data_IF_254567845609
#
_entry.id   IF_254567845609
#
_cell.length_a   1.000
_cell.length_b   1.000
_cell.length_c   1.000
_cell.angle_alpha   90.00
_cell.angle_beta   90.00
_cell.angle_gamma   90.00
#
_symmetry.space_group_name_H-M   'P 1'
#
loop_
_entity.id
_entity.type
_entity.pdbx_description
1 polymer ?
#
# COMPACT_ATOMS: atom_id res chain seq x y z
N UNK A 1 17.05 12.11 -21.54
CA UNK A 1 15.89 12.90 -21.86
C UNK A 1 15.32 11.69 -22.36
N UNK A 2 14.44 10.95 -21.95
CA UNK A 2 13.63 9.77 -22.83
C UNK A 2 12.70 11.00 -23.63
N UNK A 3 12.67 10.89 -24.96
CA UNK A 3 12.00 11.46 -25.81
C UNK A 3 10.43 10.75 -26.35
N UNK A 4 9.57 11.34 -25.84
CA UNK A 4 8.15 10.57 -25.91
C UNK A 4 8.02 9.93 -26.91
N UNK A 5 8.92 9.71 -28.11
CA UNK A 5 9.01 8.61 -29.27
C UNK A 5 9.39 7.40 -28.83
N UNK A 6 9.57 7.11 -27.54
CA UNK A 6 9.79 5.54 -27.21
C UNK A 6 9.01 4.82 -26.08
N UNK A 7 8.14 5.59 -26.19
CA UNK A 7 6.80 4.68 -25.49
C UNK A 7 5.59 4.31 -25.80
N UNK A 8 5.52 4.50 -27.23
CA UNK A 8 5.28 3.85 -28.32
C UNK A 8 5.04 2.59 -29.34
N UNK A 9 6.71 2.11 -28.82
CA UNK A 9 7.26 0.64 -29.49
C UNK A 9 7.88 -0.44 -28.32
N UNK A 10 7.09 0.56 -26.54
CA UNK A 10 6.76 -0.78 -25.80
C UNK A 10 5.20 -1.19 -25.72
N UNK A 11 4.11 -0.43 -26.18
CA UNK A 11 3.06 -0.83 -26.24
C UNK A 11 2.43 -1.98 -27.15
N UNK A 12 2.76 -3.38 -26.49
CA UNK A 12 2.31 -4.62 -27.26
C UNK A 12 0.51 -4.42 -26.93
N UNK A 13 0.01 -4.91 -27.86
CA UNK A 13 -1.54 -3.75 -27.61
C UNK A 13 -2.45 -4.46 -26.56
N UNK A 14 -2.33 -5.57 -25.62
CA UNK A 14 -2.49 -6.58 -24.74
C UNK A 14 -2.29 -6.18 -23.53
N UNK A 15 -1.27 -5.04 -22.84
CA UNK A 15 -0.60 -5.23 -21.64
C UNK A 15 -0.20 -3.79 -21.08
N UNK A 16 -1.09 -2.25 -20.94
CA UNK A 16 -0.55 -0.94 -20.64
C UNK A 16 0.33 -1.06 -19.46
N UNK A 17 -0.14 -2.32 -18.62
CA UNK A 17 0.60 -2.80 -17.16
C UNK A 17 1.62 -3.81 -17.23
N UNK A 18 2.72 -3.90 -18.39
CA UNK A 18 3.41 -4.86 -17.97
C UNK A 18 4.56 -3.96 -18.65
N UNK A 19 5.16 -2.92 -17.42
CA UNK A 19 6.23 -2.10 -17.57
C UNK A 19 6.94 -2.63 -16.08
N UNK A 20 8.30 -3.20 -16.24
CA UNK A 20 8.95 -3.53 -14.55
C UNK A 20 9.09 -2.42 -13.64
N UNK A 21 7.96 -2.50 -12.65
CA UNK A 21 8.49 -1.98 -11.19
C UNK A 21 8.54 -0.10 -11.84
N UNK A 22 9.47 0.30 -11.06
CA UNK A 22 9.76 1.96 -10.76
C UNK A 22 9.62 3.05 -12.38
N UNK A 23 9.14 1.77 -13.35
CA UNK A 23 8.79 2.38 -14.61
C UNK A 23 6.98 2.85 -14.66
N UNK A 24 6.39 2.29 -13.79
CA UNK A 24 4.76 2.68 -13.88
C UNK A 24 5.13 4.05 -13.14
N UNK A 25 5.44 4.25 -12.01
CA UNK A 25 5.08 5.81 -11.43
C UNK A 25 5.54 6.72 -12.15
N UNK A 26 6.87 6.48 -13.39
CA UNK A 26 6.98 7.14 -14.45
C UNK A 26 6.05 7.32 -15.60
N UNK A 27 5.43 6.07 -15.89
CA UNK A 27 4.41 6.42 -17.14
C UNK A 27 3.48 7.66 -16.30
N UNK A 28 2.72 7.34 -15.46
CA UNK A 28 2.07 8.25 -14.26
C UNK A 28 2.41 9.70 -14.17
N UNK A 29 3.33 9.98 -13.74
CA UNK A 29 4.55 11.29 -13.77
C UNK A 29 4.38 11.66 -15.29
N UNK A 30 4.70 10.85 -16.21
CA UNK A 30 4.76 11.37 -17.55
C UNK A 30 3.90 12.00 -18.13
N UNK A 31 2.43 11.51 -17.92
CA UNK A 31 1.16 11.32 -18.76
C UNK A 31 0.62 13.27 -18.08
N UNK A 32 0.87 13.31 -16.54
CA UNK A 32 0.21 14.31 -15.74
C UNK A 32 1.34 15.68 -16.23
N UNK A 33 2.50 15.25 -16.36
CA UNK A 33 3.53 15.92 -16.93
C UNK A 33 2.58 16.81 -18.20
N UNK A 34 2.82 15.73 -19.41
CA UNK A 34 2.19 16.19 -20.79
C UNK A 34 0.57 16.69 -20.69
N UNK A 35 -0.25 16.60 -19.59
CA UNK A 35 -1.11 17.12 -19.80
C UNK A 35 -1.11 19.12 -18.95
N UNK A 36 -0.22 18.83 -18.24
CA UNK A 36 -0.56 19.59 -17.12
C UNK A 36 0.83 20.88 -17.73
N UNK A 37 1.79 20.64 -18.36
CA UNK A 37 2.92 21.61 -18.49
C UNK A 37 2.50 22.62 -19.60
N UNK A 38 3.03 23.57 -19.22
CA UNK A 38 2.59 25.26 -20.41
C UNK A 38 3.16 24.46 -21.54
N UNK A 39 4.63 23.80 -22.03
CA UNK A 39 5.35 23.23 -22.95
C UNK A 39 4.68 22.68 -23.78
N UNK A 40 3.14 21.85 -23.20
CA UNK A 40 2.64 21.05 -24.38
C UNK A 40 1.38 22.09 -24.88
N UNK A 41 1.26 22.38 -26.11
CA UNK A 41 0.16 23.14 -26.60
C UNK A 41 -0.87 22.42 -27.20
N UNK A 42 -0.93 21.13 -26.93
CA UNK A 42 -1.95 19.80 -27.69
C UNK A 42 -3.19 20.45 -26.30
N UNK A 43 -2.72 20.52 -25.59
CA UNK A 43 -4.14 20.76 -24.34
C UNK A 43 -4.04 22.18 -23.92
N UNK A 44 -5.75 22.38 -23.77
CA UNK A 44 -5.86 23.85 -23.71
C UNK A 44 -5.62 24.24 -22.55
N UNK A 45 -5.42 25.17 -22.15
CA UNK A 45 -5.10 26.23 -20.97
C UNK A 45 -6.59 26.28 -19.94
N UNK A 46 -7.64 26.30 -20.61
CA UNK A 46 -9.00 25.94 -19.70
C UNK A 46 -8.87 24.65 -18.84
N UNK A 47 -8.34 23.47 -19.86
CA UNK A 47 -8.54 21.80 -19.20
C UNK A 47 -7.63 21.77 -18.20
N UNK A 48 -6.15 22.43 -18.51
CA UNK A 48 -5.48 22.73 -17.29
C UNK A 48 -5.80 23.33 -15.81
N UNK A 49 -6.20 24.46 -16.13
CA UNK A 49 -7.05 25.06 -15.02
C UNK A 49 -7.99 24.24 -14.15
N UNK A 50 -9.15 24.03 -14.95
CA UNK A 50 -10.20 22.51 -14.33
C UNK A 50 -9.15 21.38 -13.69
N UNK A 51 -8.27 21.06 -14.14
CA UNK A 51 -7.37 19.62 -13.51
C UNK A 51 -7.12 20.40 -12.30
N UNK A 52 -6.57 21.56 -12.08
CA UNK A 52 -5.76 21.74 -11.01
C UNK A 52 -6.29 22.50 -10.40
N UNK A 53 -8.00 23.10 -10.68
CA UNK A 53 -8.83 23.70 -9.40
C UNK A 53 -9.41 22.19 -9.23
N UNK A 54 -9.43 21.00 -9.83
CA UNK A 54 -10.17 19.67 -8.94
C UNK A 54 -8.55 19.13 -7.75
N UNK A 55 -7.43 19.26 -8.41
CA UNK A 55 -6.30 19.69 -7.74
C UNK A 55 -6.18 20.10 -6.29
N UNK A 56 -6.54 21.61 -6.35
CA UNK A 56 -6.99 22.19 -5.44
C UNK A 56 -7.25 21.84 -4.08
N UNK A 57 -8.88 21.95 -4.53
CA UNK A 57 -10.39 21.00 -4.04
C UNK A 57 -10.33 19.82 -3.22
N UNK A 58 -9.14 18.85 -4.12
CA UNK A 58 -9.12 17.90 -3.11
C UNK A 58 -8.20 18.13 -1.95
N UNK A 59 -7.04 18.93 -2.19
CA UNK A 59 -6.33 19.04 -1.12
C UNK A 59 -6.94 20.39 0.09
N UNK A 60 -8.03 20.01 -0.30
CA UNK A 60 -8.93 20.91 0.61
C UNK A 60 -8.59 22.62 0.65
N UNK A 61 -7.32 22.52 -0.14
CA UNK A 61 -6.77 24.49 -0.57
C UNK A 61 -7.80 25.20 -1.36
N UNK A 62 -7.69 26.39 -1.03
CA UNK A 62 -8.38 27.50 -1.83
C UNK A 62 -7.92 27.71 -2.90
N UNK A 63 -8.81 27.85 -4.21
CA UNK A 63 -7.99 27.70 -5.37
C UNK A 63 -8.23 29.28 -5.93
N UNK A 64 -6.54 30.07 -5.80
CA UNK A 64 -6.88 31.50 -5.34
C UNK A 64 -6.53 32.58 -6.74
N UNK A 65 -6.20 31.77 -8.26
CA UNK A 65 -6.17 32.34 -9.30
C UNK A 65 -7.13 32.02 -10.21
N UNK A 66 -6.92 32.65 -11.45
CA UNK A 66 -8.36 32.25 -12.92
C UNK A 66 -7.08 32.04 -13.88
N UNK A 67 -7.53 31.55 -15.04
CA UNK A 67 -6.90 31.09 -16.31
C UNK A 67 -5.42 32.50 -16.58
N UNK A 68 -6.03 33.71 -16.23
CA UNK A 68 -5.35 34.98 -17.27
C UNK A 68 -4.13 35.28 -15.58
N UNK A 69 -4.03 35.03 -14.59
CA UNK A 69 -2.99 34.64 -13.63
C UNK A 69 -2.03 34.05 -13.78
N UNK A 70 -2.22 32.64 -14.69
CA UNK A 70 -1.11 31.58 -14.88
C UNK A 70 -0.17 32.13 -16.01
N UNK A 71 1.06 32.34 -15.48
CA UNK A 71 2.22 33.35 -16.70
C UNK A 71 2.52 31.76 -17.15
N UNK A 72 2.71 30.65 -16.46
CA UNK A 72 3.23 28.98 -16.81
C UNK A 72 3.08 27.81 -15.95
N UNK A 73 3.07 27.17 -16.19
CA UNK A 73 3.13 25.44 -15.43
C UNK A 73 4.16 24.63 -15.89
N UNK A 74 5.02 24.02 -14.91
CA UNK A 74 6.10 23.54 -15.27
C UNK A 74 6.35 22.12 -14.50
N UNK A 75 6.30 20.98 -14.68
CA UNK A 75 6.00 19.91 -14.20
C UNK A 75 7.24 19.58 -14.18
N UNK A 76 8.03 18.99 -13.00
CA UNK A 76 9.47 18.85 -12.56
C UNK A 76 9.40 17.37 -12.02
N UNK A 77 9.32 16.41 -12.80
CA UNK A 77 9.41 15.12 -12.36
C UNK A 77 10.89 14.82 -11.76
N UNK A 78 11.00 13.56 -11.17
CA UNK A 78 11.78 12.98 -9.94
C UNK A 78 13.13 14.29 -9.16
N UNK A 79 12.01 15.35 -8.72
CA UNK A 79 12.81 16.46 -7.96
C UNK A 79 13.18 16.23 -6.68
N UNK A 80 14.88 15.95 -7.16
CA UNK A 80 15.78 16.00 -5.65
C UNK A 80 16.16 16.43 -4.75
N UNK A 81 16.23 16.27 -3.71
CA UNK A 81 17.18 17.07 -2.40
C UNK A 81 18.10 16.54 -2.39
N UNK A 82 18.94 16.94 -3.34
CA UNK A 82 20.43 16.25 -3.43
C UNK A 82 20.15 14.32 -3.29
N UNK A 83 20.79 14.25 -2.64
CA UNK A 83 21.05 12.71 -2.37
C UNK A 83 20.19 12.51 -1.18
N UNK A 84 19.45 12.79 -0.37
CA UNK A 84 18.48 12.78 0.81
C UNK A 84 17.05 12.02 0.47
N UNK A 85 16.79 12.56 -0.24
CA UNK A 85 14.97 12.34 -1.17
C UNK A 85 14.66 12.76 -2.28
N UNK A 86 13.99 12.45 -3.08
CA UNK A 86 13.12 12.41 -4.43
C UNK A 86 11.87 12.33 -4.46
N UNK A 87 11.19 13.14 -4.98
CA UNK A 87 9.76 13.46 -5.33
C UNK A 87 9.73 12.86 -6.62
N UNK A 88 8.12 12.38 -6.70
CA UNK A 88 8.15 11.50 -8.13
C UNK A 88 7.63 12.94 -8.90
N UNK A 89 6.80 13.54 -8.65
CA UNK A 89 6.29 15.08 -9.17
C UNK A 89 6.10 16.31 -7.98
N UNK A 90 6.63 17.24 -9.14
CA UNK A 90 6.31 18.86 -8.76
C UNK A 90 5.79 19.88 -9.81
N UNK A 91 4.52 19.75 -9.52
CA UNK A 91 3.94 21.23 -10.74
C UNK A 91 4.16 22.13 -9.49
N UNK A 92 4.81 23.01 -10.32
CA UNK A 92 5.05 25.01 -10.44
C UNK A 92 4.35 25.60 -11.05
N UNK A 93 3.21 26.15 -10.73
CA UNK A 93 2.17 27.25 -11.38
C UNK A 93 2.90 28.50 -11.23
N UNK A 94 3.65 29.59 -11.93
CA UNK A 94 3.77 30.43 -11.71
C UNK A 94 2.55 31.21 -12.25
N UNK A 95 2.35 32.47 -11.19
CA UNK A 95 1.33 33.54 -11.25
C UNK A 95 2.03 34.89 -11.58
N UNK A 96 1.56 35.70 -12.40
CA UNK A 96 1.96 36.74 -13.14
C UNK A 96 2.34 37.86 -11.99
N UNK A 97 2.01 37.42 -10.83
CA UNK A 97 2.02 38.62 -9.72
C UNK A 97 3.26 38.12 -8.53
N UNK A 98 4.14 37.36 -9.51
CA UNK A 98 5.42 37.17 -8.55
C UNK A 98 5.54 35.60 -7.31
N UNK A 99 3.83 35.53 -7.70
CA UNK A 99 3.68 34.01 -6.39
C UNK A 99 3.35 33.07 -7.25
N UNK A 100 4.15 32.16 -6.39
CA UNK A 100 3.97 30.22 -6.81
C UNK A 100 3.46 29.72 -5.94
N UNK A 101 2.56 28.68 -6.65
CA UNK A 101 2.22 27.79 -5.85
C UNK A 101 2.54 26.40 -6.40
N UNK A 102 2.34 25.16 -5.35
CA UNK A 102 2.60 24.22 -5.85
C UNK A 102 2.12 23.20 -5.85
N UNK A 103 1.63 21.92 -6.60
CA UNK A 103 1.24 20.91 -6.50
C UNK A 103 2.55 19.52 -6.35
N UNK A 104 2.74 19.05 -5.15
CA UNK A 104 4.03 17.93 -4.85
C UNK A 104 2.96 16.49 -4.36
N UNK A 105 3.47 15.61 -5.63
CA UNK A 105 2.82 14.16 -5.62
C UNK A 105 4.02 13.41 -5.33
N UNK A 106 3.22 12.48 -4.47
CA UNK A 106 4.25 11.31 -4.16
C UNK A 106 3.59 9.99 -4.53
N UNK A 107 3.70 9.26 -5.41
CA UNK A 107 3.12 8.21 -6.36
C UNK A 107 3.21 6.88 -6.02
N UNK A 108 2.68 5.82 -5.80
CA UNK A 108 2.61 4.60 -5.44
C UNK A 108 2.74 3.29 -5.65
N UNK A 109 2.51 2.75 -6.30
CA UNK A 109 2.13 1.17 -6.95
C UNK A 109 1.73 0.22 -6.17
N UNK A 110 2.85 -0.21 -5.16
CA UNK A 110 2.82 -1.15 -4.60
C UNK A 110 2.90 -1.35 -2.94
N UNK A 111 3.57 -0.59 -2.48
CA UNK A 111 3.89 -0.04 -0.92
C UNK A 111 3.07 1.17 -0.86
N UNK A 112 3.38 1.35 0.62
CA UNK A 112 2.91 2.98 1.19
C UNK A 112 3.89 3.30 2.06
N UNK A 113 4.41 4.83 1.45
CA UNK A 113 5.51 5.04 2.36
C UNK A 113 5.08 5.20 3.97
N UNK A 114 6.10 5.00 4.63
CA UNK A 114 6.15 5.56 6.18
C UNK A 114 5.83 6.99 6.48
N UNK A 115 5.16 6.98 7.73
CA UNK A 115 5.09 8.60 7.98
C UNK A 115 6.17 9.53 8.26
N UNK A 116 7.13 8.82 8.56
CA UNK A 116 8.60 9.77 8.57
C UNK A 116 8.82 9.78 7.43
N UNK A 117 9.08 9.18 6.17
CA UNK A 117 9.29 9.44 4.61
C UNK A 117 8.45 10.72 4.65
N UNK A 118 6.74 10.43 4.78
CA UNK A 118 6.19 11.77 4.08
C UNK A 118 6.32 13.25 4.85
N UNK A 119 6.43 13.56 6.20
CA UNK A 119 7.13 14.41 6.76
C UNK A 119 8.27 14.85 6.30
N UNK A 120 9.62 14.02 6.13
CA UNK A 120 10.47 14.56 5.81
C UNK A 120 10.39 14.60 4.55
N UNK A 121 9.79 14.59 3.79
CA UNK A 121 9.32 15.21 1.85
C UNK A 121 8.79 16.52 2.23
N UNK A 122 7.75 16.77 3.01
CA UNK A 122 7.59 17.98 3.15
C UNK A 122 8.17 19.04 3.97
N UNK A 123 9.21 18.73 4.91
CA UNK A 123 10.09 19.57 5.60
C UNK A 123 11.22 19.83 4.55
N UNK A 124 11.91 18.53 3.45
CA UNK A 124 12.84 19.00 2.50
C UNK A 124 12.39 19.77 1.66
N UNK A 125 10.87 19.61 1.41
CA UNK A 125 10.49 20.60 0.15
C UNK A 125 10.51 22.00 0.57
N UNK A 126 9.56 22.34 1.72
CA UNK A 126 9.39 23.70 2.34
C UNK A 126 11.04 24.46 2.47
N UNK A 127 12.06 23.38 2.60
CA UNK A 127 12.84 24.36 3.38
C UNK A 127 13.78 24.50 1.90
N UNK A 128 13.51 23.64 0.98
CA UNK A 128 14.66 23.67 -0.15
C UNK A 128 14.03 25.19 -1.57
N UNK A 129 12.36 25.14 -1.45
CA UNK A 129 11.60 25.88 -2.56
C UNK A 129 11.57 26.98 -1.90
N UNK A 130 12.00 27.48 -0.21
CA UNK A 130 11.37 28.53 0.54
C UNK A 130 10.46 29.00 -0.13
N UNK A 131 9.63 28.10 0.49
CA UNK A 131 7.69 28.54 0.57
C UNK A 131 6.74 28.53 1.66
N UNK A 132 5.73 29.54 1.75
CA UNK A 132 4.75 29.05 2.67
C UNK A 132 3.96 27.71 2.44
N UNK A 133 3.51 26.94 3.41
CA UNK A 133 2.91 25.60 3.24
C UNK A 133 1.70 25.96 2.62
N UNK A 134 1.05 27.23 2.97
CA UNK A 134 0.09 27.53 2.10
C UNK A 134 -0.35 27.60 0.53
N UNK A 135 1.00 27.78 -0.01
CA UNK A 135 1.15 27.95 -1.40
C UNK A 135 1.29 26.31 -1.88
N UNK A 136 1.08 25.20 -1.16
CA UNK A 136 1.98 23.65 -1.01
C UNK A 136 0.54 22.87 -1.38
N UNK A 137 0.50 22.47 -2.08
CA UNK A 137 -0.64 20.84 -1.78
C UNK A 137 0.14 19.90 -1.93
N UNK A 138 0.17 19.29 -0.57
CA UNK A 138 1.06 17.57 -0.86
C UNK A 138 -0.14 16.21 -1.25
N UNK A 139 0.67 15.76 -2.18
CA UNK A 139 -0.91 14.67 -2.60
C UNK A 139 -0.49 13.05 -2.50
N UNK A 140 -0.66 12.25 -2.47
CA UNK A 140 -0.23 10.69 -2.30
C UNK A 140 -1.08 10.12 -2.61
N UNK A 141 -0.68 9.79 -4.56
CA UNK A 141 -1.44 8.88 -5.40
C UNK A 141 -1.00 7.91 -5.29
N UNK A 142 -2.21 6.93 -5.06
CA UNK A 142 -2.28 5.33 -5.02
C UNK A 142 -2.84 4.86 -6.03
N UNK A 143 -1.84 4.16 -6.39
CA UNK A 143 -1.86 3.33 -7.68
C UNK A 143 -1.54 1.34 -7.45
N UNK A 144 -1.79 0.44 -8.34
CA UNK A 144 -2.00 -0.63 -7.62
C UNK A 144 -2.39 -1.33 -6.63
N UNK A 145 -1.61 -2.18 -5.87
CA UNK A 145 -1.77 -2.84 -4.72
C UNK A 145 -2.20 -1.69 -3.65
N UNK A 146 -1.11 -0.75 -3.72
CA UNK A 146 -1.13 0.31 -2.42
C UNK A 146 -2.32 1.07 -2.60
N UNK A 147 -3.66 0.96 -3.32
CA UNK A 147 -4.67 1.72 -2.83
C UNK A 147 -5.51 0.73 -1.65
N UNK A 148 -4.78 -0.82 -1.46
CA UNK A 148 -5.65 -1.57 -0.64
C UNK A 148 -4.48 -1.67 0.62
N UNK A 149 -3.50 -1.19 0.99
CA UNK A 149 -2.53 -1.03 2.02
C UNK A 149 -2.83 -0.34 3.06
N UNK A 150 -2.80 -0.34 4.30
CA UNK A 150 -2.86 1.00 5.22
C UNK A 150 -2.56 1.94 5.25
N UNK A 151 -2.89 2.93 5.12
CA UNK A 151 -2.58 4.68 4.68
C UNK A 151 -2.00 4.58 6.03
N UNK A 152 -0.49 5.96 5.36
CA UNK A 152 0.18 6.27 6.51
C UNK A 152 -0.83 7.54 7.23
N UNK A 153 -0.34 7.55 8.70
CA UNK A 153 -0.91 8.60 9.35
C UNK A 153 -0.33 10.05 9.15
N UNK A 154 -0.65 10.78 8.33
CA UNK A 154 0.10 12.02 7.79
C UNK A 154 -1.19 13.12 7.50
N UNK A 155 -1.02 14.39 8.18
CA UNK A 155 -2.26 15.07 8.05
C UNK A 155 -1.78 16.60 7.04
N UNK A 156 -0.82 16.11 6.59
CA UNK A 156 0.32 16.98 5.65
C UNK A 156 -0.65 16.47 3.44
N UNK A 157 -0.02 15.17 3.64
CA UNK A 157 -0.57 14.83 2.47
C UNK A 157 -1.64 13.93 2.22
N UNK A 158 -2.90 14.61 1.13
CA UNK A 158 -3.90 14.41 0.79
C UNK A 158 -3.61 12.94 -0.29
N UNK A 159 -4.67 11.62 0.38
CA UNK A 159 -4.23 10.58 0.05
C UNK A 159 -5.34 10.21 -1.07
N UNK A 160 -5.37 10.26 -2.45
CA UNK A 160 -6.22 10.18 -3.61
C UNK A 160 -5.57 8.35 -4.15
N UNK A 161 -6.79 7.94 -4.59
CA UNK A 161 -6.86 6.53 -5.10
C UNK A 161 -7.25 6.42 -6.67
N UNK A 162 -7.33 5.63 -7.19
CA UNK A 162 -7.68 5.45 -8.30
C UNK A 162 -8.89 5.93 -9.00
N UNK A 163 -9.82 5.93 -8.32
CA UNK A 163 -11.14 6.77 -8.55
C UNK A 163 -10.97 7.96 -8.24
N UNK A 164 -10.39 8.32 -7.07
CA UNK A 164 -10.17 10.34 -7.10
C UNK A 164 -9.07 10.56 -8.12
N UNK A 165 -8.22 9.69 -8.75
CA UNK A 165 -7.26 10.07 -9.67
C UNK A 165 -7.92 10.57 -10.95
N UNK A 166 -9.54 9.46 -11.28
CA UNK A 166 -10.30 9.46 -12.53
C UNK A 166 -10.66 10.75 -12.19
N UNK A 167 -11.61 10.72 -11.37
CA UNK A 167 -12.37 12.28 -10.88
C UNK A 167 -11.48 13.46 -10.93
N UNK A 168 -10.11 13.69 -10.43
CA UNK A 168 -9.34 15.03 -11.01
C UNK A 168 -9.14 15.20 -12.49
N UNK A 169 -9.26 14.26 -13.61
CA UNK A 169 -8.98 14.13 -14.78
C UNK A 169 -9.83 13.89 -15.97
N UNK A 170 -10.65 13.41 -15.62
CA UNK A 170 -12.38 13.00 -16.43
C UNK A 170 -12.57 14.34 -16.99
N UNK A 171 -13.96 14.18 -17.50
CA UNK A 171 -14.77 15.16 -18.26
C UNK A 171 -13.92 16.53 -19.08
N UNK A 172 -13.14 15.88 -19.39
CA UNK A 172 -12.21 17.09 -19.87
C UNK A 172 -11.84 16.39 -21.86
N UNK A 173 -11.90 17.91 -22.16
CA UNK A 173 -11.69 17.83 -24.13
C UNK A 173 -10.75 16.93 -24.96
N UNK A 174 -9.72 16.55 -23.68
CA UNK A 174 -8.72 15.57 -24.21
C UNK A 174 -8.97 15.06 -25.24
N UNK A 175 -9.04 14.86 -26.11
CA UNK A 175 -9.11 13.49 -27.41
C UNK A 175 -7.44 12.86 -27.42
N UNK A 176 -6.19 13.02 -27.30
CA UNK A 176 -4.94 12.35 -27.27
C UNK A 176 -5.50 10.62 -26.94
N UNK A 177 -5.29 9.73 -27.76
CA UNK A 177 -4.73 8.30 -27.36
C UNK A 177 -4.30 8.15 -26.06
N UNK A 178 -3.19 8.70 -26.07
CA UNK A 178 -2.09 8.26 -24.79
C UNK A 178 -3.24 8.58 -23.59
N UNK A 179 -3.92 9.94 -23.66
CA UNK A 179 -4.91 10.32 -22.28
C UNK A 179 -6.11 9.42 -22.02
N UNK A 180 -6.97 9.10 -23.04
CA UNK A 180 -7.74 7.83 -23.40
C UNK A 180 -7.48 6.62 -22.78
N UNK A 181 -6.26 6.19 -23.18
CA UNK A 181 -5.57 4.92 -23.03
C UNK A 181 -5.26 4.59 -21.32
N UNK A 182 -4.55 5.86 -20.59
CA UNK A 182 -4.13 6.48 -19.48
C UNK A 182 -5.94 5.90 -18.95
N UNK A 183 -6.72 7.01 -19.07
CA UNK A 183 -8.08 6.61 -18.26
C UNK A 183 -8.65 5.26 -18.43
N UNK A 184 -8.65 4.45 -19.65
CA UNK A 184 -9.09 3.51 -19.68
C UNK A 184 -8.38 2.51 -18.72
N UNK A 185 -7.06 2.49 -19.04
CA UNK A 185 -6.09 1.58 -18.17
C UNK A 185 -6.06 2.04 -16.31
N UNK A 186 -7.00 2.64 -16.01
CA UNK A 186 -7.46 2.67 -14.97
C UNK A 186 -8.20 2.67 -14.41
N UNK A 187 -9.17 2.35 -15.01
CA UNK A 187 -10.68 2.28 -15.10
C UNK A 187 -10.67 0.66 -14.86
N UNK A 188 -9.50 -0.09 -16.03
CA UNK A 188 -9.20 -1.33 -15.87
C UNK A 188 -8.37 -2.01 -14.56
N UNK A 189 -7.86 -1.31 -13.92
CA UNK A 189 -7.13 -1.13 -12.50
C UNK A 189 -8.31 -1.48 -11.55
N UNK A 190 -9.01 -0.32 -11.52
CA UNK A 190 -10.36 -0.53 -10.30
C UNK A 190 -11.15 -2.03 -10.71
N UNK A 191 -11.66 -2.39 -12.17
CA UNK A 191 -11.85 -4.02 -12.49
C UNK A 191 -11.05 -4.99 -11.60
N UNK A 192 -9.96 -5.08 -12.29
CA UNK A 192 -8.79 -5.97 -11.50
C UNK A 192 -8.90 -6.22 -9.97
N UNK A 193 -9.09 -4.88 -9.22
CA UNK A 193 -9.13 -5.15 -7.94
C UNK A 193 -10.28 -5.98 -6.90
N UNK A 194 -11.67 -5.42 -8.05
CA UNK A 194 -13.12 -6.21 -7.46
C UNK A 194 -13.11 -7.37 -7.86
N UNK A 195 -12.63 -8.01 -9.35
CA UNK A 195 -12.80 -9.25 -10.36
C UNK A 195 -11.08 -10.31 -9.62
N UNK A 196 -10.76 -9.74 -8.42
CA UNK A 196 -9.44 -10.81 -8.06
C UNK A 196 -10.00 -12.37 -7.68
N UNK A 197 -11.29 -11.96 -7.22
CA UNK A 197 -11.48 -13.85 -6.42
C UNK A 197 -11.62 -14.75 -8.04
N UNK A 198 -12.62 -13.51 -8.73
CA UNK A 198 -13.29 -14.17 -9.82
C UNK A 198 -12.00 -15.23 -10.68
N UNK A 199 -10.99 -14.24 -10.78
CA UNK A 199 -9.55 -14.51 -11.62
C UNK A 199 -9.16 -15.97 -11.08
N UNK A 200 -9.39 -15.97 -9.73
CA UNK A 200 -9.01 -17.62 -9.19
C UNK A 200 -9.42 -18.58 -9.51
N UNK A 201 -10.50 -18.50 -10.30
CA UNK A 201 -11.56 -19.61 -11.08
C UNK A 201 -10.95 -20.07 -12.17
N UNK A 202 -9.72 -21.22 -12.09
CA UNK A 202 -9.42 -21.94 -12.91
C UNK A 202 -8.19 -22.02 -12.91
N UNK A 203 -7.53 -21.74 -12.09
CA UNK A 203 -6.11 -21.81 -11.35
C UNK A 203 -5.66 -22.80 -10.94
N UNK A 204 -4.46 -23.43 -11.34
CA UNK A 204 -4.15 -24.54 -10.77
C UNK A 204 -2.78 -24.53 -9.96
N UNK A 205 -2.54 -23.30 -9.50
CA UNK A 205 -1.09 -22.51 -8.32
C UNK A 205 -1.60 -21.05 -8.02
N UNK A 206 -2.04 -20.57 -7.10
CA UNK A 206 -1.90 -19.34 -6.66
C UNK A 206 -0.72 -18.51 -6.70
N UNK A 207 0.25 -19.36 -6.89
CA UNK A 207 2.03 -18.47 -7.18
C UNK A 207 2.68 -19.02 -8.97
N UNK A 208 1.32 -19.18 -9.53
CA UNK A 208 1.91 -18.79 -10.57
C UNK A 208 2.00 -17.42 -11.41
N UNK A 209 2.96 -17.29 -11.38
CA UNK A 209 3.76 -15.45 -11.80
C UNK A 209 3.36 -15.43 -13.31
N UNK A 210 2.90 -16.31 -14.20
CA UNK A 210 2.76 -15.54 -15.40
C UNK A 210 1.23 -15.80 -15.65
N UNK A 211 0.51 -16.07 -14.80
CA UNK A 211 -0.95 -16.44 -14.61
C UNK A 211 -1.56 -15.34 -13.82
N UNK A 212 -0.69 -14.19 -13.13
CA UNK A 212 -1.06 -13.36 -12.69
C UNK A 212 -0.50 -12.08 -13.44
N UNK A 213 0.79 -12.37 -14.33
CA UNK A 213 0.67 -11.41 -15.28
C UNK A 213 0.07 -11.49 -17.03
N UNK A 214 -0.48 -12.66 -17.17
CA UNK A 214 -1.06 -12.34 -18.46
C UNK A 214 -2.14 -11.66 -18.14
N UNK A 215 -2.87 -11.47 -16.73
CA UNK A 215 -4.48 -10.80 -16.47
C UNK A 215 -3.99 -9.73 -16.11
N UNK A 216 -2.60 -9.11 -16.20
CA UNK A 216 -2.53 -7.45 -15.46
C UNK A 216 -2.30 -7.34 -14.35
N UNK A 217 -2.04 -8.37 -13.25
CA UNK A 217 -1.48 -8.09 -11.90
C UNK A 217 0.19 -8.19 -12.15
N UNK A 218 0.64 -7.51 -10.98
CA UNK A 218 2.12 -7.51 -10.99
C UNK A 218 2.31 -8.76 -9.80
N UNK A 219 3.18 -9.40 -10.53
CA UNK A 219 3.36 -10.70 -9.85
C UNK A 219 4.37 -10.72 -8.65
N UNK A 220 4.14 -11.70 -7.58
CA UNK A 220 4.76 -11.96 -6.00
C UNK A 220 3.41 -11.64 -4.95
N UNK A 221 4.03 -10.25 -4.94
CA UNK A 221 3.11 -9.98 -3.50
C UNK A 221 1.71 -9.13 -3.80
N UNK A 222 1.95 -8.10 -5.10
CA UNK A 222 0.10 -7.92 -5.21
C UNK A 222 -0.82 -8.80 -5.44
N UNK A 223 -0.72 -10.02 -5.72
CA UNK A 223 -2.34 -10.17 -5.63
C UNK A 223 -2.45 -10.19 -4.57
N UNK A 224 -1.29 -10.75 -3.58
CA UNK A 224 -2.49 -11.18 -2.41
C UNK A 224 -2.47 -10.12 -1.40
N UNK A 225 -2.03 -8.41 -2.08
CA UNK A 225 -3.26 -7.42 -0.87
C UNK A 225 -4.29 -7.49 -1.74
N UNK A 226 -4.45 -7.49 -2.58
CA UNK A 226 -5.84 -8.07 -3.01
C UNK A 226 -6.58 -8.93 -2.52
N UNK A 227 -6.28 -9.88 -2.28
CA UNK A 227 -6.83 -10.99 -2.29
C UNK A 227 -6.90 -11.32 -0.54
N UNK A 228 -5.50 -10.26 0.22
CA UNK A 228 -6.19 -9.92 1.66
C UNK A 228 -7.09 -8.44 1.52
N UNK A 229 -7.64 -7.76 0.90
CA UNK A 229 -8.71 -6.96 0.32
C UNK A 229 -9.65 -7.43 0.70
N UNK A 230 -10.01 -8.55 -0.37
CA UNK A 230 -11.57 -9.54 -0.29
C UNK A 230 -11.11 -10.34 1.03
N UNK A 231 -10.80 -10.79 1.46
CA UNK A 231 -10.74 -12.13 2.39
C UNK A 231 -10.88 -10.83 3.92
N UNK A 232 -10.63 -9.59 3.68
CA UNK A 232 -10.23 -8.49 5.48
C UNK A 232 -12.42 -8.17 5.59
N UNK A 233 -13.24 -8.40 4.57
CA UNK A 233 -14.13 -7.89 3.83
C UNK A 233 -15.17 -9.09 4.41
N UNK A 234 -14.60 -10.34 4.58
CA UNK A 234 -15.81 -11.09 5.14
C UNK A 234 -15.73 -11.21 6.80
N UNK A 235 -14.54 -10.23 7.30
CA UNK A 235 -14.72 -10.27 9.18
C UNK A 235 -15.80 -9.35 9.45
N UNK A 236 -16.17 -9.52 10.97
CA UNK A 236 -16.49 -8.72 11.46
C UNK A 236 -16.54 -7.31 11.97
N UNK A 237 -15.27 -7.57 11.82
CA UNK A 237 -14.41 -5.95 11.52
C UNK A 237 -13.47 -6.21 10.86
N UNK A 238 -13.85 -5.46 9.63
CA UNK A 238 -12.97 -5.25 8.04
C UNK A 238 -11.37 -3.93 8.84
N UNK A 239 -11.79 -2.85 9.26
CA UNK A 239 -10.78 -1.74 9.57
C UNK A 239 -9.83 -2.53 10.65
N UNK A 240 -10.08 -3.39 11.77
CA UNK A 240 -9.28 -3.46 12.25
C UNK A 240 -7.94 -4.23 11.36
N UNK A 241 -8.33 -4.98 10.11
CA UNK A 241 -7.77 -5.83 9.68
C UNK A 241 -6.26 -4.38 8.29
N UNK A 242 -5.04 -4.42 8.90
CA UNK A 242 -3.99 -3.71 8.29
C UNK A 242 -3.30 -4.50 6.97
N UNK A 243 -3.38 -4.07 5.90
CA UNK A 243 -2.07 -4.66 4.66
C UNK A 243 -1.35 -4.12 4.80
N UNK A 244 -0.02 -4.70 4.80
CA UNK A 244 1.05 -3.34 4.40
C UNK A 244 2.52 -4.79 4.56
N UNK A 245 3.21 -3.48 3.52
CA UNK A 245 4.86 -4.93 3.05
C UNK A 245 5.69 -5.66 4.14
N UNK A 246 5.28 -6.90 4.27
CA UNK A 246 6.16 -7.43 5.31
C UNK A 246 7.49 -8.04 5.03
N UNK A 247 8.23 -6.77 4.56
CA UNK A 247 10.10 -7.11 4.00
C UNK A 247 10.07 -8.29 3.55
N UNK A 248 9.34 -8.82 2.30
CA UNK A 248 9.35 -9.60 1.00
C UNK A 248 8.85 -10.85 1.41
N UNK A 249 7.80 -10.34 1.97
CA UNK A 249 6.16 -11.28 2.13
C UNK A 249 5.15 -10.23 2.61
N UNK A 250 3.86 -10.46 1.70
CA UNK A 250 2.77 -9.78 1.86
C UNK A 250 2.32 -10.43 2.81
N UNK A 251 1.52 -9.17 4.01
CA UNK A 251 1.15 -9.40 5.10
C UNK A 251 -0.47 -8.50 5.46
N UNK A 252 -1.20 -9.57 6.12
CA UNK A 252 -2.53 -9.06 6.61
C UNK A 252 -2.37 -8.89 8.45
N UNK A 253 -2.58 -8.05 8.82
CA UNK A 253 -2.06 -8.09 10.20
C UNK A 253 -3.34 -7.74 10.76
N UNK A 254 -4.03 -8.60 12.45
CA UNK A 254 -4.89 -7.62 12.60
C UNK A 254 -4.43 -7.07 14.15
N UNK A 255 -4.99 -5.60 13.77
CA UNK A 255 -4.44 -4.62 14.37
C UNK A 255 -4.77 -4.97 16.21
N UNK A 256 -5.82 -4.92 16.66
CA UNK A 256 -6.00 -5.21 17.85
C UNK A 256 -5.60 -6.22 18.33
N UNK A 257 -4.81 -7.37 17.59
CA UNK A 257 -4.33 -8.51 18.27
C UNK A 257 -2.60 -8.20 18.61
N UNK A 258 -2.29 -7.82 19.21
CA UNK A 258 -0.96 -6.78 19.45
C UNK A 258 -1.42 -6.77 21.20
N UNK A 259 -1.03 -8.35 21.63
CA UNK A 259 -0.75 -8.18 23.24
C UNK A 259 0.59 -8.37 24.10
N UNK A 260 0.44 -7.72 24.76
CA UNK A 260 1.53 -7.52 26.09
C UNK A 260 1.71 -8.51 26.57
N UNK A 261 2.50 -9.39 26.89
CA UNK A 261 2.41 -10.44 27.75
C UNK A 261 3.70 -10.89 28.69
N UNK A 262 4.05 -11.01 30.01
CA UNK A 262 5.43 -11.86 30.26
C UNK A 262 5.22 -13.44 30.16
N UNK A 263 6.53 -13.60 29.43
CA UNK A 263 6.79 -14.91 29.20
C UNK A 263 8.54 -15.40 30.31
N UNK A 264 8.32 -16.03 31.26
CA UNK A 264 9.42 -15.99 32.14
C UNK A 264 10.10 -14.96 32.79
N UNK A 265 9.58 -14.20 32.85
CA UNK A 265 10.07 -12.71 33.65
C UNK A 265 10.46 -11.74 32.44
N UNK A 266 10.11 -12.41 31.28
CA UNK A 266 10.19 -10.86 29.87
C UNK A 266 9.24 -10.55 29.24
N UNK A 267 9.15 -9.83 29.10
CA UNK A 267 8.08 -9.23 28.12
C UNK A 267 8.25 -9.26 26.83
N UNK A 268 6.85 -9.64 26.27
CA UNK A 268 6.94 -10.35 24.74
C UNK A 268 5.63 -9.86 24.12
N UNK A 269 5.59 -9.83 23.23
CA UNK A 269 4.38 -9.42 22.23
C UNK A 269 3.75 -9.53 21.22
N UNK A 270 2.79 -10.77 21.61
CA UNK A 270 2.19 -11.22 20.34
C UNK A 270 1.68 -10.82 19.44
N UNK A 271 1.33 -10.97 18.34
CA UNK A 271 0.74 -10.29 17.50
C UNK A 271 0.34 -11.35 16.06
N UNK A 272 -1.38 -11.36 15.48
CA UNK A 272 -1.33 -12.35 14.52
C UNK A 272 -1.36 -11.87 12.86
N UNK A 273 -1.02 -12.38 12.12
CA UNK A 273 -1.35 -12.04 11.05
C UNK A 273 -1.34 -13.08 9.75
N UNK A 274 -1.81 -12.59 8.52
CA UNK A 274 -1.76 -13.98 7.39
C UNK A 274 -0.47 -13.55 6.28
N UNK A 275 0.47 -14.58 6.07
CA UNK A 275 1.44 -14.39 5.42
C UNK A 275 2.01 -15.38 4.54
N UNK A 276 1.03 -15.13 3.18
CA UNK A 276 0.41 -15.94 2.02
C UNK A 276 -1.08 -16.50 2.21
N UNK A 277 -1.01 -17.45 2.14
CA UNK A 277 -1.76 -18.50 2.61
C UNK A 277 -2.16 -19.32 4.09
N UNK A 278 -1.23 -18.53 4.91
CA UNK A 278 -0.54 -18.99 6.25
C UNK A 278 -1.33 -18.05 6.99
N UNK A 279 -2.28 -18.68 7.68
CA UNK A 279 -2.41 -17.54 9.34
C UNK A 279 -1.24 -17.90 9.99
N UNK A 280 -0.74 -16.83 10.74
CA UNK A 280 0.36 -17.21 12.26
C UNK A 280 0.02 -16.18 13.09
N UNK A 281 0.40 -17.08 13.93
CA UNK A 281 0.66 -16.50 15.63
C UNK A 281 2.15 -15.98 15.42
N UNK A 282 2.55 -14.57 15.91
CA UNK A 282 3.52 -14.31 16.25
C UNK A 282 3.93 -13.71 17.57
N UNK A 283 5.70 -13.60 17.68
CA UNK A 283 5.83 -12.79 18.52
C UNK A 283 6.74 -11.91 18.31
N UNK A 284 6.72 -10.34 18.93
CA UNK A 284 8.19 -9.91 18.60
C UNK A 284 8.49 -9.62 19.90
N UNK A 285 9.89 -9.52 19.76
CA UNK A 285 10.80 -9.77 21.11
C UNK A 285 11.35 -8.40 21.44
N UNK A 286 11.22 -7.88 22.74
CA UNK A 286 11.82 -6.24 23.21
C UNK A 286 13.25 -6.48 22.62
N UNK A 287 14.00 -5.34 22.55
CA UNK A 287 15.90 -5.17 21.72
C UNK A 287 16.46 -5.41 23.31
N UNK A 288 15.51 -5.27 24.36
CA UNK A 288 16.24 -5.25 25.92
C UNK A 288 15.42 -6.87 26.47
N UNK A 289 14.77 -7.48 25.77
CA UNK A 289 14.50 -8.93 26.62
C UNK A 289 15.36 -9.32 25.58
N UNK A 290 16.30 -10.07 26.25
CA UNK A 290 16.74 -11.55 25.61
C UNK A 290 16.50 -12.58 25.32
N UNK A 291 15.20 -13.01 24.75
CA UNK A 291 14.92 -14.56 24.96
C UNK A 291 15.91 -15.26 24.27
N UNK A 292 16.21 -16.17 24.86
CA UNK A 292 17.37 -17.32 24.51
C UNK A 292 16.12 -18.32 23.45
N UNK A 293 16.61 -19.12 22.81
CA UNK A 293 16.67 -19.75 21.73
C UNK A 293 15.99 -20.90 22.52
N UNK A 294 16.17 -21.64 23.49
CA UNK A 294 15.58 -22.68 24.08
C UNK A 294 14.10 -22.00 24.72
N UNK A 295 14.13 -21.05 25.42
CA UNK A 295 13.00 -20.26 25.94
C UNK A 295 12.16 -20.40 24.70
N UNK A 296 12.29 -20.01 23.39
CA UNK A 296 11.81 -19.46 22.58
C UNK A 296 11.16 -20.83 22.14
N UNK A 297 11.76 -21.83 21.72
CA UNK A 297 11.54 -23.30 21.68
C UNK A 297 10.58 -24.22 22.59
N UNK A 298 10.90 -23.04 24.13
CA UNK A 298 9.51 -23.74 25.19
C UNK A 298 8.36 -22.77 25.00
N UNK A 299 8.48 -21.71 24.47
CA UNK A 299 7.02 -20.76 24.22
C UNK A 299 6.48 -21.69 22.60
N UNK A 300 7.13 -22.05 21.68
CA UNK A 300 6.49 -22.57 20.49
C UNK A 300 5.83 -23.17 20.97
N UNK A 301 6.35 -24.62 22.14
CA UNK A 301 5.82 -25.83 23.03
C UNK A 301 4.61 -26.10 23.44
N UNK A 302 4.39 -24.56 24.36
CA UNK A 302 3.01 -24.39 25.21
C UNK A 302 2.11 -23.86 24.09
N UNK A 303 2.40 -22.68 23.18
CA UNK A 303 1.70 -22.71 21.83
C UNK A 303 0.66 -23.29 21.67
N UNK A 304 1.88 -24.78 20.82
CA UNK A 304 1.22 -25.65 20.44
C UNK A 304 0.17 -26.51 21.08
N UNK A 305 0.66 -26.66 22.40
CA UNK A 305 -0.22 -27.97 23.37
C UNK A 305 -0.87 -26.78 23.35
N UNK A 306 -1.54 -25.66 23.56
CA UNK A 306 -2.99 -24.49 23.59
C UNK A 306 -3.77 -24.68 22.55
N UNK A 307 -2.89 -24.78 21.48
CA UNK A 307 -3.94 -24.84 19.87
C UNK A 307 -4.33 -26.38 20.10
N UNK A 308 -3.49 -27.49 19.89
CA UNK A 308 -4.02 -28.45 19.85
C UNK A 308 -5.16 -29.09 20.51
N UNK A 309 -5.28 -28.79 21.82
CA UNK A 309 -6.75 -28.70 23.03
C UNK A 309 -7.70 -27.98 22.24
N UNK A 310 -7.46 -27.25 21.77
CA UNK A 310 -8.25 -26.18 21.35
C UNK A 310 -9.51 -26.62 19.79
N UNK A 311 -11.05 -26.70 20.24
CA UNK A 311 -11.49 -26.92 19.16
C UNK A 311 -12.03 -26.11 17.87
N UNK A 312 -10.51 -25.92 17.04
CA UNK A 312 -10.82 -24.96 15.78
C UNK A 312 -10.20 -25.71 14.93
N UNK A 313 -9.88 -24.97 13.64
CA UNK A 313 -9.04 -25.35 12.37
C UNK A 313 -7.50 -26.02 13.43
N UNK A 314 -6.82 -27.24 13.18
CA UNK A 314 -5.93 -27.52 13.31
C UNK A 314 -4.59 -27.10 12.38
N UNK A 315 -3.94 -26.50 13.16
CA UNK A 315 -2.72 -25.82 12.70
C UNK A 315 -1.45 -26.54 12.80
N UNK A 316 0.17 -26.05 12.77
CA UNK A 316 0.91 -26.46 12.99
C UNK A 316 2.25 -25.40 13.90
N UNK A 317 2.94 -26.53 14.26
CA UNK A 317 4.38 -25.46 15.12
C UNK A 317 5.18 -24.89 13.97
N UNK A 318 5.66 -24.48 14.27
CA UNK A 318 7.28 -23.52 13.65
C UNK A 318 7.83 -24.41 14.04
N UNK A 319 8.82 -24.44 12.70
CA UNK A 319 10.78 -24.81 12.96
C UNK A 319 11.42 -24.09 13.97
N UNK A 320 11.96 -24.44 14.79
CA UNK A 320 13.08 -24.76 15.77
C UNK A 320 14.29 -23.87 15.03
N UNK A 321 14.33 -22.49 14.65
CA UNK A 321 15.42 -21.87 14.40
C UNK A 321 16.34 -21.43 15.69
N UNK A 322 17.62 -21.83 15.30
CA UNK A 322 18.80 -21.52 16.19
C UNK A 322 19.26 -20.26 16.35
N UNK A 323 18.68 -19.18 15.70
CA UNK A 323 18.55 -17.78 15.53
C UNK A 323 17.03 -17.16 16.22
N UNK A 324 16.83 -16.70 17.18
CA UNK A 324 16.45 -15.38 17.71
C UNK A 324 16.13 -14.15 17.23
N UNK A 325 15.71 -13.94 16.23
CA UNK A 325 15.27 -12.40 15.57
C UNK A 325 14.33 -11.72 16.73
N UNK A 326 14.04 -10.31 16.15
CA UNK A 326 12.77 -9.35 16.62
C UNK A 326 11.79 -9.99 16.65
N UNK A 327 11.19 -10.38 15.27
CA UNK A 327 10.02 -11.03 15.21
C UNK A 327 9.96 -12.45 14.76
N UNK A 328 9.31 -13.62 15.62
CA UNK A 328 9.11 -14.67 15.20
C UNK A 328 8.06 -15.34 15.15
N UNK A 329 7.94 -16.41 14.50
CA UNK A 329 6.45 -17.17 14.11
C UNK A 329 6.66 -18.57 15.16
N UNK A 330 5.30 -18.36 16.05
CA UNK A 330 5.30 -19.59 16.75
C UNK A 330 4.41 -21.12 16.43
N UNK A 331 3.04 -20.50 15.43
CA UNK A 331 2.07 -21.48 15.24
C UNK A 331 1.37 -20.94 14.04
N UNK A 332 1.15 -21.81 13.28
CA UNK A 332 0.66 -21.50 11.84
C UNK A 332 -0.45 -22.60 11.17
N UNK A 333 -1.63 -21.81 10.87
CA UNK A 333 -2.86 -22.25 10.41
C UNK A 333 -2.41 -22.05 8.65
N UNK A 334 -2.89 -23.26 8.11
CA UNK A 334 -2.51 -23.41 6.67
C UNK A 334 -3.98 -22.98 6.03
N UNK A 335 -4.26 -22.32 5.25
CA UNK A 335 -5.88 -22.10 4.29
C UNK A 335 -5.46 -22.09 2.99
N UNK A 336 -5.96 -23.10 2.09
CA UNK A 336 -6.16 -23.21 1.18
C UNK A 336 -7.13 -21.69 0.12
N UNK A 337 -6.79 -20.90 -0.75
CA UNK A 337 -7.21 -19.72 -1.39
C UNK A 337 -8.45 -20.73 -2.31
N UNK A 338 -7.75 -21.27 -2.97
CA UNK A 338 -8.38 -22.01 -3.99
C UNK A 338 -9.43 -22.62 -3.38
N UNK A 339 -9.74 -23.58 -3.19
CA UNK A 339 -9.99 -24.95 -2.60
C UNK A 339 -11.08 -24.39 -1.32
N UNK A 340 -10.85 -23.36 -0.24
CA UNK A 340 -11.45 -22.93 0.97
C UNK A 340 -12.32 -21.54 0.27
N UNK A 341 -13.86 -21.12 0.98
CA UNK A 341 -14.69 -19.70 0.56
C UNK A 341 -14.03 -18.46 1.44
N UNK A 342 -13.85 -17.48 0.84
CA UNK A 342 -13.23 -16.44 2.31
C UNK A 342 -14.32 -16.67 3.13
N UNK A 343 -14.79 -16.67 3.39
CA UNK A 343 -16.41 -16.34 3.67
C UNK A 343 -15.76 -17.77 5.32
N UNK A 344 -15.31 -19.00 4.85
CA UNK A 344 -14.96 -19.58 5.74
C UNK A 344 -13.54 -19.75 6.48
N UNK A 345 -12.48 -18.90 5.44
CA UNK A 345 -11.41 -18.84 5.70
C UNK A 345 -11.63 -17.78 7.20
N UNK A 346 -12.05 -16.54 6.92
CA UNK A 346 -11.97 -15.18 7.58
C UNK A 346 -12.90 -16.16 9.01
N UNK A 347 -14.44 -17.11 9.17
CA UNK A 347 -15.18 -17.17 9.79
C UNK A 347 -14.38 -18.72 10.84
N UNK A 348 -13.11 -19.13 10.15
CA UNK A 348 -11.89 -19.78 11.31
C UNK A 348 -10.99 -19.12 11.78
N UNK A 349 -10.52 -17.85 10.99
CA UNK A 349 -9.78 -17.29 11.59
C UNK A 349 -10.11 -16.68 12.70
N UNK A 350 -11.54 -16.08 12.79
CA UNK A 350 -12.10 -15.57 13.96
C UNK A 350 -12.48 -15.96 15.14
N UNK A 351 -12.57 -17.17 14.73
CA UNK A 351 -12.59 -18.62 15.71
C UNK A 351 -11.41 -18.70 16.70
N UNK A 352 -10.17 -18.67 16.01
CA UNK A 352 -8.58 -19.26 16.46
C UNK A 352 -8.66 -17.39 16.96
N UNK A 353 -8.77 -16.85 16.33
CA UNK A 353 -8.64 -15.39 17.35
C UNK A 353 -9.50 -14.93 18.48
N UNK A 354 -10.32 -15.84 18.75
CA UNK A 354 -11.69 -15.64 19.81
C UNK A 354 -10.84 -16.88 20.90
N UNK A 355 -10.39 -18.14 20.69
CA UNK A 355 -10.26 -18.91 21.49
C UNK A 355 -8.81 -19.25 22.06
N UNK A 356 -7.67 -19.01 20.63
CA UNK A 356 -6.32 -19.16 21.00
C UNK A 356 -6.16 -17.97 22.30
N UNK A 357 -5.72 -16.67 22.01
CA UNK A 357 -5.73 -15.25 22.70
C UNK A 357 -6.64 -15.49 24.45
N UNK A 358 -7.65 -15.87 24.65
CA UNK A 358 -7.77 -16.37 25.67
C UNK A 358 -7.26 -17.60 26.75
N UNK A 359 -7.13 -18.37 26.09
CA UNK A 359 -6.15 -19.63 26.74
C UNK A 359 -4.81 -18.84 26.91
N UNK A 360 -4.30 -17.99 26.16
CA UNK A 360 -2.71 -17.96 26.14
C UNK A 360 -2.74 -16.77 27.31
N UNK A 361 -3.85 -16.02 27.79
CA UNK A 361 -4.14 -15.18 29.19
C UNK A 361 -4.09 -16.09 30.23
N UNK A 362 -4.73 -17.20 30.26
CA UNK A 362 -4.64 -18.09 31.39
C UNK A 362 -3.83 -18.74 31.96
N UNK A 363 -2.58 -19.22 30.84
CA UNK A 363 -1.52 -20.15 31.51
C UNK A 363 -0.41 -18.92 31.55
N UNK A 364 -0.50 -17.37 30.99
CA UNK A 364 0.81 -16.52 31.90
C UNK A 364 0.50 -16.51 33.03
N UNK A 365 -0.74 -16.54 33.74
CA UNK A 365 -1.33 -16.18 35.11
C UNK A 365 -0.43 -17.51 36.10
N UNK A 366 -0.66 -18.70 35.58
CA UNK A 366 -0.03 -19.72 36.14
C UNK A 366 1.44 -19.73 36.37
N UNK A 367 2.05 -19.08 35.59
CA UNK A 367 3.70 -19.23 35.95
C UNK A 367 4.04 -18.14 36.63
N UNK A 368 3.42 -16.83 36.41
CA UNK A 368 3.45 -15.99 37.93
C UNK A 368 3.21 -15.66 39.04
N UNK A 369 2.90 -17.02 39.53
CA UNK A 369 2.19 -17.30 40.66
C UNK A 369 3.27 -18.78 41.49
N UNK A 370 4.71 -19.15 41.09
CA UNK A 370 5.07 -19.74 41.29
C UNK A 370 7.06 -19.56 41.88
#
# INVERSE_FOLDING_TARGET
MITCKKVGDYVDRNNYVNVIGYQFERVHTGIIMWILDTKNSSVSNQTKLLILKRMFKFCENSFPFNEEDIESIHCKPEFSFGRKRKIDLVIEIRLHMGTTKYVVIEMKVDSIPYEKQLSGTVTDFLDTVQVDKENVCFMLMLFGSSQVCKLPNNEDFYVSNVNHIIDLFCDTDITDTIFIDWIASLEEEIKRSQNIIGEMSGMTSIRDLNYWRDRGYRPMFSPFYYLYHQLKLESISPSEWSIYSGNNNPVMNWTPGWNNKMFKGKAVLFYWEFNYQEFVLKVKIDEQSNLLSDELIALRNQVELICMNLDIKHGRRTQNRRQVGEYNSLYKWKFDFLEETFEDIMSQTEKILKKVPQELETFSSKESTV
#
